data_IF_002474614994
#
_entry.id   IF_002474614994
#
_cell.length_a   1.000
_cell.length_b   1.000
_cell.length_c   1.000
_cell.angle_alpha   90.00
_cell.angle_beta   90.00
_cell.angle_gamma   90.00
#
_symmetry.space_group_name_H-M   'P 1'
#
loop_
_entity.id
_entity.type
_entity.pdbx_description
1 polymer ?
#
# COMPACT_ATOMS: atom_id res chain seq x y z
N UNK A 1 6.12 -2.54 11.18
CA UNK A 1 5.02 -2.74 11.78
C UNK A 1 4.48 -4.31 10.98
N UNK A 2 4.90 -3.96 9.74
CA UNK A 2 4.59 -5.55 9.32
C UNK A 2 5.66 -6.55 9.44
N UNK A 3 7.14 -6.03 9.85
CA UNK A 3 7.97 -7.32 10.49
C UNK A 3 7.88 -7.64 11.80
N UNK A 4 7.33 -6.97 12.65
CA UNK A 4 6.83 -6.93 13.86
C UNK A 4 5.41 -8.25 13.67
N UNK A 5 4.64 -7.54 12.74
CA UNK A 5 3.46 -8.79 12.94
C UNK A 5 3.87 -9.90 12.25
N UNK A 6 4.86 -10.38 11.26
CA UNK A 6 5.46 -11.06 10.80
C UNK A 6 6.19 -12.00 11.89
N UNK A 7 6.93 -11.66 12.86
CA UNK A 7 8.01 -11.94 13.53
C UNK A 7 6.43 -12.85 14.96
N UNK A 8 5.92 -11.77 14.96
CA UNK A 8 4.78 -12.39 16.01
C UNK A 8 4.04 -13.39 15.59
N UNK A 9 4.21 -13.54 14.55
CA UNK A 9 2.96 -15.11 13.91
C UNK A 9 4.33 -15.87 13.73
N UNK A 10 5.44 -15.66 13.34
CA UNK A 10 6.69 -16.69 13.44
C UNK A 10 6.59 -17.27 15.33
N UNK A 11 6.36 -16.55 15.77
CA UNK A 11 6.30 -17.03 17.39
C UNK A 11 4.70 -17.65 17.77
N UNK A 12 3.68 -17.21 17.60
CA UNK A 12 2.53 -17.83 17.58
C UNK A 12 2.02 -19.39 16.88
N UNK A 13 2.55 -18.80 16.03
CA UNK A 13 2.42 -19.90 14.84
C UNK A 13 3.19 -20.67 14.26
N UNK A 14 4.18 -21.32 14.76
CA UNK A 14 5.58 -21.88 14.06
C UNK A 14 5.35 -22.39 12.87
N UNK A 15 4.39 -23.76 13.22
CA UNK A 15 4.24 -24.61 12.18
C UNK A 15 3.55 -24.47 10.71
N UNK A 16 2.77 -23.25 11.14
CA UNK A 16 1.84 -22.56 9.84
C UNK A 16 2.84 -21.87 9.06
N UNK A 17 3.29 -20.82 9.75
CA UNK A 17 4.47 -20.16 9.51
C UNK A 17 5.69 -20.92 8.51
N UNK A 18 6.06 -21.92 9.03
CA UNK A 18 7.04 -22.81 8.29
C UNK A 18 6.70 -23.31 7.23
N UNK A 19 5.08 -23.92 7.46
CA UNK A 19 4.07 -24.09 6.10
C UNK A 19 3.70 -23.42 5.16
N UNK A 20 3.47 -22.01 4.96
CA UNK A 20 3.67 -21.36 4.26
C UNK A 20 4.86 -20.74 3.90
N UNK A 21 5.98 -20.64 4.33
CA UNK A 21 6.69 -20.57 4.05
C UNK A 21 7.58 -21.36 3.09
N UNK A 22 6.98 -23.06 2.84
CA UNK A 22 7.49 -23.78 2.42
C UNK A 22 6.71 -23.79 0.78
N UNK A 23 5.66 -23.64 1.26
CA UNK A 23 4.52 -23.76 0.20
C UNK A 23 5.42 -22.28 -0.82
N UNK A 24 5.75 -21.19 -0.12
CA UNK A 24 5.69 -19.94 -0.77
C UNK A 24 6.98 -20.21 -1.52
N UNK A 25 8.39 -21.21 -0.88
CA UNK A 25 9.42 -21.06 -1.66
C UNK A 25 9.20 -22.82 -2.82
N UNK A 26 8.25 -23.75 -2.55
CA UNK A 26 8.05 -24.42 -3.94
C UNK A 26 7.72 -24.40 -4.69
N UNK A 27 6.86 -22.94 -4.35
CA UNK A 27 6.07 -22.30 -5.97
C UNK A 27 7.34 -20.93 -5.86
N UNK A 28 8.53 -20.72 -5.27
CA UNK A 28 9.27 -19.33 -5.48
C UNK A 28 10.36 -20.41 -6.46
N UNK A 29 10.31 -21.18 -7.06
CA UNK A 29 11.63 -21.55 -7.41
C UNK A 29 12.13 -21.13 -8.66
N UNK A 30 11.47 -20.20 -9.14
CA UNK A 30 11.76 -19.77 -10.61
C UNK A 30 11.19 -18.04 -10.46
N UNK A 31 10.74 -17.63 -9.31
CA UNK A 31 9.17 -16.82 -9.06
C UNK A 31 10.57 -15.33 -8.86
N UNK A 32 11.85 -15.31 -8.12
CA UNK A 32 12.75 -14.29 -7.91
C UNK A 32 13.35 -13.63 -9.46
N UNK A 33 13.54 -14.49 -10.25
CA UNK A 33 13.53 -14.41 -11.80
C UNK A 33 12.50 -13.30 -12.92
N UNK A 34 11.26 -14.27 -12.38
CA UNK A 34 9.99 -13.71 -13.00
C UNK A 34 9.69 -11.92 -12.51
N UNK A 35 10.03 -12.38 -11.12
CA UNK A 35 9.88 -10.86 -10.43
C UNK A 35 10.65 -9.69 -11.07
N UNK A 36 11.92 -10.05 -11.15
CA UNK A 36 12.90 -8.96 -11.99
C UNK A 36 12.54 -9.18 -13.22
N UNK A 37 12.38 -9.98 -14.14
CA UNK A 37 11.46 -9.74 -15.37
C UNK A 37 10.82 -8.77 -15.61
N UNK A 38 9.36 -9.21 -15.03
CA UNK A 38 8.62 -8.53 -14.58
C UNK A 38 8.48 -6.75 -14.81
N UNK A 39 9.53 -6.46 -13.16
CA UNK A 39 9.84 -5.07 -12.70
C UNK A 39 10.84 -4.82 -13.81
N UNK A 40 11.32 -4.90 -14.94
CA UNK A 40 12.25 -4.70 -15.91
C UNK A 40 11.21 -4.56 -17.22
N UNK A 41 10.40 -5.44 -17.75
CA UNK A 41 9.43 -4.77 -18.55
C UNK A 41 8.06 -3.57 -17.94
N UNK A 42 7.87 -3.67 -16.50
CA UNK A 42 6.95 -2.82 -16.23
C UNK A 42 8.25 -0.90 -16.74
N UNK A 43 9.25 -1.09 -16.22
CA UNK A 43 10.04 -0.02 -16.20
C UNK A 43 9.87 0.34 -17.51
N UNK A 44 10.93 -0.50 -18.82
CA UNK A 44 10.72 -0.64 -20.01
C UNK A 44 9.49 0.34 -20.73
N UNK A 45 8.61 -0.41 -20.16
CA UNK A 45 7.39 0.19 -21.20
C UNK A 45 6.88 1.77 -20.61
N UNK A 46 7.08 1.81 -19.56
CA UNK A 46 6.84 3.15 -18.91
C UNK A 46 7.51 4.38 -19.59
N UNK A 47 8.96 3.69 -19.56
CA UNK A 47 10.22 4.53 -20.29
C UNK A 47 9.90 5.18 -21.73
N UNK A 48 9.73 3.89 -22.31
CA UNK A 48 9.34 4.11 -23.82
C UNK A 48 8.17 4.80 -24.16
N UNK A 49 7.11 4.70 -23.35
CA UNK A 49 6.21 5.90 -23.49
C UNK A 49 6.08 7.48 -22.77
N UNK A 50 7.35 7.62 -22.43
CA UNK A 50 7.31 8.82 -21.89
C UNK A 50 7.20 9.20 -20.58
N UNK A 51 7.66 8.13 -19.77
CA UNK A 51 7.48 8.68 -18.24
C UNK A 51 8.94 8.34 -18.13
N UNK A 52 9.47 9.08 -17.34
CA UNK A 52 11.28 9.21 -17.58
C UNK A 52 11.57 8.62 -16.74
N UNK A 53 11.32 9.77 -15.73
CA UNK A 53 11.45 9.61 -14.14
C UNK A 53 11.06 8.57 -13.67
N UNK A 54 10.77 6.87 -13.67
CA UNK A 54 9.39 6.18 -13.07
C UNK A 54 10.71 5.34 -12.21
N UNK A 55 10.30 4.98 -10.87
CA UNK A 55 10.48 4.21 -10.42
C UNK A 55 9.63 3.01 -10.29
N UNK A 56 10.20 1.88 -10.26
CA UNK A 56 9.61 0.49 -9.78
C UNK A 56 10.14 -0.39 -9.06
N UNK A 57 9.32 -0.44 -7.72
CA UNK A 57 9.83 -2.02 -6.83
C UNK A 57 9.02 -2.73 -6.75
N UNK A 58 9.54 -3.96 -6.69
CA UNK A 58 9.08 -5.33 -6.24
C UNK A 58 8.69 -5.55 -4.81
N UNK A 59 7.83 -5.87 -4.57
CA UNK A 59 7.46 -6.61 -3.17
C UNK A 59 7.14 -7.50 -2.97
N UNK A 60 7.76 -8.59 -2.01
CA UNK A 60 6.71 -9.72 -1.37
C UNK A 60 6.14 -9.63 -0.88
N UNK A 61 4.52 -10.07 -0.27
CA UNK A 61 3.72 -9.83 0.90
C UNK A 61 4.42 -10.64 1.80
N UNK A 62 3.82 -10.23 3.32
CA UNK A 62 4.44 -10.27 4.74
C UNK A 62 3.81 -11.88 4.45
N UNK A 63 3.75 -13.22 5.20
CA UNK A 63 3.66 -14.33 5.36
C UNK A 63 2.23 -13.88 5.96
N UNK A 64 2.57 -13.21 7.14
CA UNK A 64 1.38 -13.06 8.31
C UNK A 64 0.07 -11.88 7.27
N UNK A 65 0.47 -11.07 6.62
CA UNK A 65 -0.66 -10.82 5.60
C UNK A 65 -1.29 -11.92 4.51
N UNK A 66 -0.33 -12.94 3.81
CA UNK A 66 -0.96 -14.14 3.58
C UNK A 66 -1.53 -15.00 4.17
N UNK A 67 -1.53 -15.27 5.44
CA UNK A 67 -2.31 -16.09 6.16
C UNK A 67 -3.46 -15.31 6.65
N UNK A 68 -3.31 -13.83 6.85
CA UNK A 68 -4.59 -13.49 7.64
C UNK A 68 -5.76 -13.40 5.80
N UNK A 69 -5.18 -13.07 4.93
CA UNK A 69 -6.11 -13.32 3.62
C UNK A 69 -6.72 -15.05 3.40
N UNK A 70 -5.84 -15.46 3.86
CA UNK A 70 -6.05 -17.77 3.53
C UNK A 70 -7.16 -17.48 4.63
N UNK A 71 -7.21 -16.96 6.15
CA UNK A 71 -8.31 -17.13 7.23
C UNK A 71 -9.41 -16.04 6.27
N UNK A 72 -9.24 -14.83 6.18
CA UNK A 72 -10.33 -14.14 6.01
C UNK A 72 -11.63 -14.30 4.47
N UNK A 73 -10.32 -14.90 3.62
CA UNK A 73 -11.59 -15.20 2.17
C UNK A 73 -11.70 -16.49 1.95
N UNK A 74 -11.52 -17.70 3.04
CA UNK A 74 -11.66 -19.15 2.77
C UNK A 74 -11.08 -19.79 1.46
N UNK A 75 -9.89 -18.97 1.14
CA UNK A 75 -9.44 -19.56 -0.10
C UNK A 75 -8.03 -20.42 0.07
N UNK A 76 -7.81 -21.53 -0.73
CA UNK A 76 -6.72 -21.72 -0.91
C UNK A 76 -5.56 -21.44 -1.05
N UNK A 77 -4.57 -21.41 -1.00
CA UNK A 77 -3.20 -20.67 -1.48
C UNK A 77 -2.68 -20.46 -2.83
N UNK A 78 -3.40 -21.60 -3.63
CA UNK A 78 -2.92 -21.56 -4.98
C UNK A 78 -4.02 -20.57 -5.26
N UNK A 79 -5.40 -19.98 -4.78
CA UNK A 79 -6.11 -19.05 -5.31
C UNK A 79 -5.45 -17.53 -4.93
N UNK A 80 -4.35 -17.22 -4.10
CA UNK A 80 -4.20 -16.06 -3.54
C UNK A 80 -3.45 -15.49 -4.29
N UNK A 81 -3.84 -14.76 -5.82
CA UNK A 81 -3.23 -14.63 -6.67
C UNK A 81 -2.29 -13.04 -6.26
N UNK A 82 -2.11 -12.51 -5.27
CA UNK A 82 -1.96 -11.14 -4.65
C UNK A 82 -0.17 -11.31 -4.00
N UNK A 83 0.44 -12.79 -4.09
CA UNK A 83 1.55 -12.40 -3.35
C UNK A 83 2.70 -11.30 -3.97
N UNK A 84 2.63 -11.15 -5.06
CA UNK A 84 3.32 -10.24 -5.74
C UNK A 84 2.99 -9.06 -5.91
N UNK A 85 3.32 -7.83 -5.26
CA UNK A 85 3.22 -6.42 -5.30
C UNK A 85 4.40 -5.70 -5.92
N UNK A 86 3.79 -4.93 -7.07
CA UNK A 86 4.49 -3.48 -7.83
C UNK A 86 4.57 -2.06 -7.05
N UNK A 87 5.43 -1.42 -7.01
CA UNK A 87 5.00 -0.18 -6.76
C UNK A 87 5.75 0.55 -8.20
N UNK A 88 4.77 1.18 -8.25
CA UNK A 88 5.51 2.55 -9.81
C UNK A 88 5.37 3.86 -9.26
N UNK A 89 6.66 4.45 -8.97
CA UNK A 89 6.32 5.76 -8.51
C UNK A 89 6.70 6.96 -9.31
N UNK A 90 6.11 7.61 -9.58
CA UNK A 90 6.30 8.71 -10.97
C UNK A 90 6.07 10.43 -9.69
N UNK A 91 6.47 11.52 -10.74
CA UNK A 91 6.23 12.65 -10.57
C UNK A 91 5.38 13.53 -10.08
N UNK A 92 4.43 12.88 -11.20
CA UNK A 92 2.86 13.80 -11.55
C UNK A 92 1.91 12.70 -11.21
N UNK A 93 0.59 13.52 -10.56
CA UNK A 93 -0.59 12.80 -10.77
C UNK A 93 -1.02 12.36 -12.22
N UNK A 94 -0.95 13.29 -13.56
CA UNK A 94 -1.05 12.83 -14.82
C UNK A 94 -0.42 11.46 -15.09
N UNK A 95 1.13 11.37 -14.60
CA UNK A 95 1.98 10.46 -14.97
C UNK A 95 1.53 9.33 -14.26
N UNK A 96 0.10 9.26 -12.93
CA UNK A 96 -0.05 8.04 -12.35
C UNK A 96 -0.87 7.48 -13.45
N UNK A 97 -2.00 8.57 -14.21
CA UNK A 97 -3.19 7.65 -14.75
C UNK A 97 -2.51 7.40 -16.06
N UNK A 98 -1.58 8.48 -16.84
CA UNK A 98 -0.85 8.01 -18.10
C UNK A 98 0.03 6.14 -17.79
N UNK A 99 0.50 6.58 -16.34
CA UNK A 99 1.60 4.93 -16.21
C UNK A 99 0.19 3.98 -16.35
N UNK A 100 -0.73 4.08 -16.02
CA UNK A 100 -1.88 2.94 -15.34
C UNK A 100 -2.41 2.74 -17.25
N UNK A 101 -2.84 3.19 -17.85
CA UNK A 101 -3.15 3.57 -19.26
C UNK A 101 -1.85 2.92 -20.17
N UNK A 102 -1.19 2.80 -19.96
CA UNK A 102 0.41 2.13 -20.47
C UNK A 102 0.55 0.68 -19.93
N UNK A 103 0.18 0.36 -18.67
CA UNK A 103 0.00 -0.83 -17.98
C UNK A 103 -0.62 -1.85 -18.23
N UNK A 104 -2.31 -1.24 -18.59
CA UNK A 104 -3.16 -1.80 -18.97
C UNK A 104 -3.05 -2.30 -20.64
N UNK A 105 -2.64 -1.72 -21.18
CA UNK A 105 -2.32 -1.90 -22.83
C UNK A 105 -0.91 -3.17 -22.84
N UNK A 106 -0.44 -3.62 -21.89
CA UNK A 106 0.31 -4.13 -22.17
C UNK A 106 0.42 -5.42 -20.95
N UNK A 107 -0.65 -4.90 -20.40
CA UNK A 107 -0.89 -6.64 -19.30
C UNK A 107 -2.41 -6.43 -18.87
N UNK A 108 -2.77 -7.52 -19.79
CA UNK A 108 -4.60 -8.01 -19.34
C UNK A 108 -4.76 -7.33 -18.08
N UNK A 109 -5.67 -6.38 -16.99
CA UNK A 109 -6.09 -6.40 -16.23
C UNK A 109 -7.29 -7.36 -15.70
N UNK A 110 -7.03 -7.34 -14.21
CA UNK A 110 -8.28 -8.88 -13.42
C UNK A 110 -9.62 -7.62 -13.72
N UNK A 111 -10.67 -8.27 -14.14
CA UNK A 111 -11.94 -7.59 -13.88
C UNK A 111 -12.48 -7.08 -12.36
N UNK A 112 -12.67 -6.03 -11.82
CA UNK A 112 -13.30 -5.80 -10.51
C UNK A 112 -12.02 -5.50 -9.26
N UNK A 113 -10.56 -5.21 -9.79
CA UNK A 113 -9.25 -5.14 -8.70
C UNK A 113 -8.92 -4.22 -9.49
N UNK A 114 -9.76 -3.28 -9.79
CA UNK A 114 -8.94 -1.67 -9.94
C UNK A 114 -9.56 -0.90 -8.90
N UNK A 115 -8.85 0.13 -8.23
CA UNK A 115 -9.40 0.89 -7.09
C UNK A 115 -8.66 2.44 -7.65
N UNK A 116 -9.11 3.27 -8.05
CA UNK A 116 -8.95 4.92 -7.41
C UNK A 116 -8.96 5.81 -6.29
N UNK A 117 -7.67 5.44 -5.33
CA UNK A 117 -7.66 6.19 -4.08
C UNK A 117 -6.89 7.43 -4.26
N UNK A 118 -6.90 7.60 -5.33
CA UNK A 118 -6.27 9.09 -5.77
C UNK A 118 -7.33 10.30 -6.25
N UNK A 119 -8.65 9.80 -6.64
CA UNK A 119 -9.70 10.38 -7.15
C UNK A 119 -10.67 10.51 -5.57
N UNK A 120 -10.45 9.01 -4.68
CA UNK A 120 -10.93 8.97 -3.39
C UNK A 120 -10.51 8.41 -2.45
N UNK A 121 -9.62 9.65 -2.03
CA UNK A 121 -8.56 8.85 -1.10
C UNK A 121 -9.03 8.23 0.50
N UNK A 122 -8.62 7.60 0.92
CA UNK A 122 -8.78 6.87 2.19
C UNK A 122 -8.80 8.15 2.98
N UNK A 123 -9.85 7.62 4.22
CA UNK A 123 -10.11 8.34 5.26
C UNK A 123 -8.80 8.74 5.74
N UNK A 124 -7.80 7.90 5.92
CA UNK A 124 -6.14 7.99 6.81
C UNK A 124 -5.56 8.89 5.60
N UNK A 125 -6.02 9.50 4.20
CA UNK A 125 -5.47 9.92 3.25
C UNK A 125 -4.33 9.49 2.54
N UNK A 126 -4.42 8.49 2.46
CA UNK A 126 -3.74 7.53 1.29
C UNK A 126 -4.11 7.42 0.53
N UNK A 127 -3.15 8.01 -0.60
CA UNK A 127 -3.86 7.92 -2.23
C UNK A 127 -2.60 6.93 -3.40
N UNK A 128 -3.18 6.34 -3.67
CA UNK A 128 -3.15 5.80 -5.27
C UNK A 128 -3.76 4.95 -6.16
N UNK A 129 -3.53 4.70 -7.07
CA UNK A 129 -4.06 3.62 -7.91
C UNK A 129 -3.34 2.23 -7.69
N UNK A 130 -4.66 1.28 -7.43
CA UNK A 130 -4.60 -0.15 -7.22
C UNK A 130 -5.11 -0.56 -8.73
N UNK A 131 -4.45 -1.62 -9.18
CA UNK A 131 -4.19 -2.76 -10.34
C UNK A 131 -4.10 -3.78 -10.13
N UNK A 132 -4.81 -4.65 -10.51
CA UNK A 132 -4.31 -6.46 -10.61
C UNK A 132 -3.96 -7.06 -12.25
N UNK A 133 -3.39 -7.39 -12.46
CA UNK A 133 -2.65 -7.63 -13.66
C UNK A 133 -2.88 -8.74 -13.83
N UNK A 134 -2.66 -9.71 -15.12
CA UNK A 134 -2.07 -10.75 -15.70
C UNK A 134 -1.02 -10.85 -16.34
N UNK A 135 0.43 -10.65 -15.68
CA UNK A 135 1.61 -10.81 -16.22
C UNK A 135 2.14 -12.00 -17.36
N UNK A 136 3.56 -11.89 -16.81
CA UNK A 136 3.95 -12.88 -18.08
C UNK A 136 3.66 -14.32 -17.50
N UNK A 137 3.04 -15.16 -18.86
CA UNK A 137 2.96 -16.63 -18.31
C UNK A 137 1.27 -16.55 -17.62
N UNK A 138 0.28 -15.85 -17.43
CA UNK A 138 -0.63 -15.26 -16.68
C UNK A 138 -0.96 -15.54 -15.40
N UNK A 139 0.52 -14.46 -14.91
CA UNK A 139 0.91 -14.52 -13.71
C UNK A 139 0.63 -13.36 -13.08
N UNK A 140 -0.37 -13.47 -12.04
CA UNK A 140 -1.27 -12.25 -11.17
C UNK A 140 -0.33 -11.39 -10.90
N UNK A 141 -0.12 -10.18 -10.59
CA UNK A 141 0.36 -9.01 -9.88
C UNK A 141 -0.22 -8.38 -9.40
N UNK A 142 -0.19 -7.52 -8.17
CA UNK A 142 -0.85 -6.44 -7.76
C UNK A 142 0.31 -5.02 -7.66
N UNK A 143 -0.42 -4.19 -8.92
CA UNK A 143 0.42 -2.91 -9.13
C UNK A 143 -0.14 -1.80 -8.83
N UNK A 144 0.70 -1.48 -7.45
CA UNK A 144 0.59 0.23 -6.77
C UNK A 144 0.78 1.45 -7.74
N UNK A 145 0.10 2.75 -8.18
CA UNK A 145 0.58 3.51 -9.03
C UNK A 145 0.29 4.72 -8.10
N UNK A 146 1.64 5.26 -7.56
CA UNK A 146 1.38 6.75 -7.24
C UNK A 146 2.51 7.80 -6.98
N UNK A 147 2.78 8.70 -6.48
CA UNK A 147 3.50 10.22 -6.64
C UNK A 147 4.30 9.60 -5.97
N UNK A 148 5.91 10.13 -5.83
CA UNK A 148 7.09 10.19 -5.01
C UNK A 148 6.27 10.73 -3.29
N UNK A 149 5.69 11.87 -3.63
CA UNK A 149 5.17 12.56 -2.40
C UNK A 149 3.63 11.47 -1.86
N UNK A 150 2.68 11.09 -2.55
CA UNK A 150 1.72 10.10 -1.78
C UNK A 150 2.53 9.09 -1.50
N UNK A 151 3.88 8.23 -1.90
CA UNK A 151 4.91 7.12 -1.30
C UNK A 151 5.25 7.95 0.05
N UNK A 152 5.35 8.82 0.01
CA UNK A 152 6.19 9.24 1.41
C UNK A 152 5.63 9.92 2.58
N UNK A 153 4.17 10.30 2.34
CA UNK A 153 2.83 9.94 3.31
C UNK A 153 2.45 9.19 3.51
N UNK A 154 2.52 7.87 2.68
CA UNK A 154 1.93 6.44 2.67
C UNK A 154 2.89 6.11 4.17
N UNK A 155 4.66 6.03 3.58
CA UNK A 155 5.43 5.42 4.43
C UNK A 155 5.44 6.27 5.97
N UNK A 156 5.35 7.54 6.02
CA UNK A 156 5.58 7.99 7.75
C UNK A 156 4.39 8.63 7.91
N UNK A 157 3.13 8.26 7.42
CA UNK A 157 1.51 8.90 7.66
C UNK A 157 1.39 10.04 8.53
N UNK A 158 0.51 10.74 9.01
CA UNK A 158 -0.22 11.80 9.06
C UNK A 158 1.22 12.81 9.62
N UNK A 159 2.51 12.29 10.11
CA UNK A 159 3.32 13.13 11.18
C UNK A 159 4.44 13.81 9.07
N UNK A 160 4.84 13.24 8.18
CA UNK A 160 4.88 13.49 7.27
C UNK A 160 4.28 14.29 6.45
N UNK A 161 2.96 14.38 6.25
CA UNK A 161 2.25 15.54 5.69
C UNK A 161 1.84 16.79 6.28
N UNK A 162 2.71 16.82 7.68
CA UNK A 162 3.19 18.17 8.22
C UNK A 162 4.26 18.48 7.58
N UNK A 163 4.94 18.07 7.21
CA UNK A 163 6.80 18.52 6.99
C UNK A 163 6.33 19.51 5.73
N UNK A 164 5.69 18.60 4.72
CA UNK A 164 5.48 18.87 3.43
C UNK A 164 4.58 20.00 3.50
N UNK A 165 3.52 20.00 4.16
CA UNK A 165 2.48 21.45 3.96
C UNK A 165 3.24 22.95 4.45
N UNK A 166 4.24 22.64 5.50
CA UNK A 166 4.89 23.50 5.33
C UNK A 166 5.71 24.53 4.94
N UNK A 167 6.02 23.95 3.73
CA UNK A 167 6.60 23.92 2.64
C UNK A 167 6.33 24.75 1.55
N UNK A 168 4.86 24.78 1.54
CA UNK A 168 4.29 25.22 0.16
C UNK A 168 2.58 25.61 0.85
N UNK A 169 2.87 27.30 0.64
CA UNK A 169 1.40 28.68 1.17
C UNK A 169 0.55 27.87 0.63
N UNK A 170 -0.51 27.25 1.60
CA UNK A 170 -1.59 26.74 1.58
C UNK A 170 -2.27 27.06 3.00
N UNK A 171 -2.49 28.10 3.38
CA UNK A 171 -2.86 28.66 4.72
C UNK A 171 -4.54 27.71 5.35
N UNK A 172 -5.25 26.98 4.67
CA UNK A 172 -6.45 26.35 4.83
C UNK A 172 -6.25 25.45 5.59
N UNK A 173 -5.53 24.81 5.10
CA UNK A 173 -5.68 23.12 5.23
C UNK A 173 -4.77 22.59 6.62
N UNK A 174 -3.45 24.14 6.15
CA UNK A 174 -2.50 23.42 7.57
C UNK A 174 -3.07 24.58 9.16
N UNK A 175 -4.41 24.80 9.17
CA UNK A 175 -5.16 25.52 10.05
C UNK A 175 -5.95 24.10 10.93
N UNK A 176 -6.41 23.34 9.71
CA UNK A 176 -7.60 22.10 10.88
C UNK A 176 -6.00 20.72 11.38
N UNK A 177 -5.48 20.99 10.55
CA UNK A 177 -4.07 19.93 10.85
C UNK A 177 -3.04 20.53 12.72
N UNK A 178 -3.25 22.07 12.41
CA UNK A 178 -2.50 22.01 13.60
C UNK A 178 -3.74 22.33 15.05
N UNK A 179 -4.84 22.38 14.45
CA UNK A 179 -5.91 22.49 15.46
C UNK A 179 -5.96 21.32 16.08
N UNK A 180 -6.00 20.21 14.99
CA UNK A 180 -5.78 18.53 15.79
C UNK A 180 -5.11 18.21 16.11
N UNK A 181 -3.71 18.53 16.33
CA UNK A 181 -2.38 18.07 17.30
C UNK A 181 -2.60 18.77 18.46
N UNK A 182 -3.16 20.12 18.47
CA UNK A 182 -2.87 21.30 19.92
C UNK A 182 -4.16 20.44 20.67
N UNK A 183 -5.30 19.70 20.00
CA UNK A 183 -6.01 18.62 20.42
C UNK A 183 -5.65 17.42 21.11
N UNK A 184 -5.09 16.83 20.43
CA UNK A 184 -4.19 15.48 20.61
C UNK A 184 -3.17 15.97 21.78
N UNK A 185 -2.25 17.50 21.57
CA UNK A 185 -1.31 17.47 23.43
C UNK A 185 -2.14 18.15 24.64
N UNK A 186 -3.04 18.54 24.22
CA UNK A 186 -3.94 18.94 24.91
C UNK A 186 -4.88 17.60 25.85
N UNK A 187 -5.18 16.67 25.19
CA UNK A 187 -5.98 15.34 25.24
C UNK A 187 -4.72 14.67 25.93
N UNK A 188 -3.71 14.41 25.36
CA UNK A 188 -2.30 13.80 26.13
C UNK A 188 -1.92 14.41 27.63
N UNK A 189 -2.31 15.59 27.84
CA UNK A 189 -1.97 16.36 28.56
C UNK A 189 -2.83 16.25 29.93
N UNK A 190 -4.30 15.88 29.36
CA UNK A 190 -5.66 15.61 30.24
C UNK A 190 -5.97 14.38 30.86
N UNK A 191 -5.07 13.22 29.89
CA UNK A 191 -5.13 11.58 30.04
C UNK A 191 -4.13 11.31 30.80
N UNK A 192 -4.25 11.27 32.22
CA UNK A 192 -3.21 10.33 32.50
C UNK A 192 -2.73 8.77 32.37
N UNK A 193 -3.69 8.16 31.51
CA UNK A 193 -3.96 7.03 31.39
C UNK A 193 -3.57 6.50 29.51
N UNK A 194 -2.58 5.56 29.44
CA UNK A 194 -1.97 5.88 28.21
C UNK A 194 -3.00 4.91 27.30
N UNK A 195 -4.06 3.89 28.15
CA UNK A 195 -4.79 3.37 26.98
C UNK A 195 -6.44 4.29 26.63
N UNK A 196 -6.76 4.82 27.66
CA UNK A 196 -7.80 6.11 27.54
C UNK A 196 -6.81 6.93 26.14
N UNK A 197 -5.99 7.03 26.23
CA UNK A 197 -5.60 8.28 25.31
C UNK A 197 -5.52 7.61 23.76
N UNK A 198 -5.44 5.99 23.80
CA UNK A 198 -5.69 5.63 22.72
C UNK A 198 -7.04 5.17 22.40
N UNK A 199 -8.05 4.97 23.32
CA UNK A 199 -8.97 4.87 22.66
C UNK A 199 -9.85 6.05 22.30
N UNK A 200 -9.35 7.46 22.89
CA UNK A 200 -10.10 9.00 22.25
C UNK A 200 -9.26 8.97 21.10
N UNK A 201 -8.10 8.97 20.61
CA UNK A 201 -7.53 8.96 19.35
C UNK A 201 -8.31 7.49 18.39
N UNK A 202 -8.76 6.59 18.66
CA UNK A 202 -9.15 5.76 17.66
C UNK A 202 -10.89 6.10 17.56
N UNK A 203 -11.27 7.28 18.63
CA UNK A 203 -12.61 7.70 18.00
C UNK A 203 -12.40 8.89 17.22
N UNK A 204 -11.72 9.64 17.39
CA UNK A 204 -11.50 10.76 16.83
C UNK A 204 -11.04 10.85 15.26
N UNK A 205 -10.16 9.18 14.79
CA UNK A 205 -10.42 8.48 13.48
C UNK A 205 -11.05 7.93 12.77
N UNK A 206 -12.12 7.87 13.96
CA UNK A 206 -12.97 7.23 13.19
C UNK A 206 -14.60 7.89 13.30
N UNK A 207 -14.53 8.92 14.20
CA UNK A 207 -15.94 10.20 13.33
C UNK A 207 -16.51 10.14 12.58
N UNK A 208 -15.40 9.66 11.48
CA UNK A 208 -16.19 9.92 10.00
C UNK A 208 -16.94 9.61 8.82
N UNK A 209 -17.52 7.49 9.85
CA UNK A 209 -18.00 6.98 9.66
C UNK A 209 -19.49 7.15 10.23
N UNK A 210 -20.31 7.85 9.24
CA UNK A 210 -21.61 8.43 9.78
C UNK A 210 -22.20 7.11 8.20
N UNK A 211 -22.70 5.92 8.96
CA UNK A 211 -23.99 5.28 8.73
C UNK A 211 -24.92 5.94 7.96
N UNK A 212 -25.11 5.92 7.17
CA UNK A 212 -26.44 6.33 5.90
C UNK A 212 -26.94 5.02 5.77
#
# INVERSE_FOLDING_TARGET
RSELEDLAFRCIHPLRASMLESAIKKSSGGRKKIVSKIRKELKKHLKTNGIERVGVKGREKNIFSIYRKIKSKHKPFSEILDVYGFRILVDSIDDCYRSLGIIHNYFSPIENRFKDYIAIPKSNGYQALHTSLLALSAFPIEVQIQTRNMSSIAAFGIAAHWQYKTSENNISSGLRATKWLRGLVDLQKKTNNPAEFAQSIKTDLNSDEVFL
#
